data_IF_519628144530
#
_entry.id   IF_519628144530
#
_cell.length_a   1.000
_cell.length_b   1.000
_cell.length_c   1.000
_cell.angle_alpha   90.00
_cell.angle_beta   90.00
_cell.angle_gamma   90.00
#
_symmetry.space_group_name_H-M   'P 1'
#
loop_
_entity.id
_entity.type
_entity.pdbx_description
1 polymer ?
#
# COMPACT_ATOMS: atom_id res chain seq x y z
N UNK A 1 31.30 34.78 -51.30
CA UNK A 1 30.85 35.42 -50.02
C UNK A 1 30.51 34.77 -48.82
N UNK A 2 31.07 34.81 -47.49
CA UNK A 2 31.37 34.13 -46.55
C UNK A 2 29.90 34.22 -45.70
N UNK A 3 28.97 33.38 -44.89
CA UNK A 3 28.26 33.43 -44.17
C UNK A 3 28.08 32.83 -43.13
N UNK A 4 28.85 33.24 -42.11
CA UNK A 4 29.03 32.46 -40.73
C UNK A 4 27.56 32.48 -40.08
N UNK A 5 26.85 31.24 -39.56
CA UNK A 5 25.29 31.62 -38.81
C UNK A 5 25.82 30.98 -37.80
N UNK A 6 25.72 32.23 -36.38
CA UNK A 6 25.88 31.79 -35.20
C UNK A 6 25.41 30.68 -34.49
N UNK A 7 26.30 29.44 -33.86
CA UNK A 7 25.55 28.98 -32.92
C UNK A 7 24.38 29.62 -32.19
N UNK A 8 23.37 29.12 -31.81
CA UNK A 8 22.23 28.88 -30.43
C UNK A 8 22.32 27.86 -30.00
N UNK A 9 22.66 27.21 -28.86
CA UNK A 9 22.84 25.67 -28.21
C UNK A 9 21.80 26.33 -27.31
N UNK A 10 20.76 25.93 -27.08
CA UNK A 10 19.60 25.93 -26.56
C UNK A 10 19.50 24.53 -25.63
N UNK A 11 20.42 24.80 -24.31
CA UNK A 11 20.40 23.51 -23.64
C UNK A 11 19.28 23.70 -22.21
N UNK A 12 18.01 22.97 -22.94
CA UNK A 12 16.85 22.59 -21.99
C UNK A 12 17.62 21.87 -21.12
N UNK A 13 17.82 22.01 -19.80
CA UNK A 13 17.62 21.36 -18.33
C UNK A 13 16.55 21.03 -18.43
N UNK A 14 15.95 20.21 -18.81
CA UNK A 14 15.45 18.93 -17.90
C UNK A 14 15.88 18.47 -17.19
N UNK A 15 15.34 19.26 -15.73
CA UNK A 15 15.65 18.45 -14.87
C UNK A 15 15.14 17.66 -14.48
N UNK A 16 15.08 16.04 -14.54
CA UNK A 16 15.02 15.35 -13.82
C UNK A 16 14.73 15.81 -12.78
N UNK A 17 13.34 16.30 -12.04
CA UNK A 17 12.61 16.30 -10.60
C UNK A 17 12.46 14.69 -10.21
N UNK A 18 13.78 13.89 -9.78
CA UNK A 18 13.64 13.07 -9.23
C UNK A 18 12.77 13.35 -7.61
N UNK A 19 11.71 13.42 -7.75
CA UNK A 19 10.46 12.91 -6.85
C UNK A 19 11.29 12.39 -5.46
N UNK A 20 11.76 12.60 -4.82
CA UNK A 20 12.23 12.00 -3.60
C UNK A 20 11.50 10.80 -3.26
N UNK A 21 11.60 9.86 -3.91
CA UNK A 21 10.82 8.66 -3.06
C UNK A 21 10.54 8.72 -1.56
N UNK A 22 9.90 9.28 -1.20
CA UNK A 22 9.77 9.04 -0.01
C UNK A 22 9.69 7.96 0.68
N UNK A 23 10.65 7.94 1.84
CA UNK A 23 11.16 6.83 2.01
C UNK A 23 9.73 5.84 2.39
N UNK A 24 9.86 4.11 2.21
CA UNK A 24 8.79 3.46 2.48
C UNK A 24 8.75 3.40 3.94
N UNK A 25 7.52 4.00 4.53
CA UNK A 25 7.28 4.22 6.30
C UNK A 25 6.35 3.31 7.11
N UNK A 26 6.32 2.01 6.07
CA UNK A 26 5.89 0.37 6.34
C UNK A 26 6.87 -0.02 6.92
N UNK A 27 6.73 -0.31 8.33
CA UNK A 27 7.89 -1.02 9.48
C UNK A 27 7.40 -2.57 8.77
N UNK A 28 9.12 -3.10 8.48
CA UNK A 28 8.76 -4.85 7.98
C UNK A 28 7.73 -4.92 6.87
N UNK A 29 8.13 -4.34 5.56
CA UNK A 29 7.09 -4.25 4.06
C UNK A 29 7.38 -5.58 3.66
N UNK A 30 8.40 -6.40 3.70
CA UNK A 30 8.08 -7.59 2.74
C UNK A 30 7.86 -8.73 4.22
N UNK A 31 7.69 -8.72 5.05
CA UNK A 31 7.21 -9.45 6.06
C UNK A 31 8.45 -10.36 6.48
N UNK A 32 9.21 -10.09 6.89
CA UNK A 32 10.50 -10.84 6.30
C UNK A 32 11.14 -11.13 8.01
N UNK A 33 10.63 -10.25 9.46
CA UNK A 33 10.37 -10.34 10.54
C UNK A 33 9.59 -10.76 11.04
N UNK A 34 9.56 -11.85 11.94
CA UNK A 34 8.58 -12.27 12.26
C UNK A 34 9.07 -12.26 14.05
N UNK A 35 7.22 -11.69 14.34
CA UNK A 35 7.06 -12.10 16.28
C UNK A 35 5.77 -13.54 16.69
N UNK A 36 6.40 -14.04 16.77
CA UNK A 36 5.71 -14.91 17.48
C UNK A 36 4.79 -15.80 15.47
N UNK A 37 3.44 -15.23 15.63
CA UNK A 37 2.86 -16.15 14.79
C UNK A 37 2.40 -14.59 13.01
N UNK A 38 3.29 -13.64 13.24
CA UNK A 38 2.78 -12.13 12.58
C UNK A 38 4.20 -11.27 12.09
N UNK A 39 4.10 -10.91 11.08
CA UNK A 39 5.21 -10.42 10.75
C UNK A 39 5.32 -8.99 11.74
N UNK A 40 6.69 -8.84 12.06
CA UNK A 40 6.86 -7.70 13.39
C UNK A 40 6.02 -6.45 12.69
N UNK A 41 5.48 -5.42 13.87
CA UNK A 41 4.81 -4.64 13.39
C UNK A 41 3.73 -4.54 12.54
N UNK A 42 3.07 -5.54 12.41
CA UNK A 42 1.57 -6.21 11.88
C UNK A 42 0.61 -6.57 12.89
N UNK A 43 -0.61 -6.54 12.98
CA UNK A 43 -1.48 -6.92 13.56
C UNK A 43 -2.68 -7.46 13.18
N UNK A 44 -3.58 -8.33 13.59
CA UNK A 44 -5.16 -8.16 12.83
C UNK A 44 -5.95 -7.23 13.43
N UNK A 45 -7.11 -7.11 12.49
CA UNK A 45 -8.15 -6.00 12.19
C UNK A 45 -9.24 -6.88 13.39
N UNK A 46 -9.18 -5.97 15.10
CA UNK A 46 -10.21 -6.67 15.72
C UNK A 46 -9.96 -8.08 15.78
N UNK A 47 -11.06 -9.07 15.72
CA UNK A 47 -11.20 -10.60 16.15
C UNK A 47 -10.91 -11.01 14.30
N UNK A 48 -10.53 -10.61 14.04
CA UNK A 48 -10.16 -11.42 12.25
C UNK A 48 -8.92 -12.47 12.63
N UNK A 49 -8.92 -13.26 11.92
CA UNK A 49 -7.84 -13.61 11.67
C UNK A 49 -6.99 -13.37 11.15
N UNK A 50 -5.59 -13.64 11.57
CA UNK A 50 -4.16 -12.93 10.81
C UNK A 50 -4.41 -14.12 9.09
N UNK A 51 -3.66 -13.70 8.47
CA UNK A 51 -3.38 -14.38 7.24
C UNK A 51 -2.02 -15.24 7.55
N UNK A 52 -1.84 -16.74 7.20
CA UNK A 52 -0.54 -17.19 7.42
C UNK A 52 0.70 -16.68 6.80
N UNK A 53 1.78 -17.07 7.08
CA UNK A 53 3.19 -16.95 6.52
C UNK A 53 3.41 -18.36 5.45
N UNK A 54 3.71 -17.77 3.97
CA UNK A 54 4.01 -18.55 2.90
C UNK A 54 5.53 -18.08 2.83
N UNK A 55 6.36 -19.36 2.67
CA UNK A 55 7.49 -19.02 1.93
C UNK A 55 7.84 -20.01 1.34
N UNK A 56 7.03 -20.67 0.25
CA UNK A 56 7.32 -21.11 -0.31
C UNK A 56 6.84 -20.61 -2.02
N UNK A 57 5.71 -19.99 -1.72
CA UNK A 57 4.72 -18.57 -2.71
C UNK A 57 5.33 -16.99 -2.21
N UNK A 58 6.70 -16.29 -2.58
CA UNK A 58 6.82 -15.51 -2.58
C UNK A 58 6.96 -14.58 -3.25
N UNK A 59 6.85 -13.50 -3.44
CA UNK A 59 7.31 -12.33 -4.40
C UNK A 59 8.86 -11.97 -4.65
N UNK A 60 8.97 -11.45 -3.17
CA UNK A 60 10.28 -11.05 -3.25
C UNK A 60 10.72 -11.44 -1.54
N UNK A 61 11.87 -11.78 -1.18
CA UNK A 61 12.71 -12.21 -0.23
C UNK A 61 11.74 -13.70 0.07
N UNK A 62 11.88 -13.98 1.89
CA UNK A 62 11.74 -15.33 2.22
C UNK A 62 10.38 -15.56 2.60
N UNK A 63 9.56 -14.46 2.67
CA UNK A 63 7.59 -14.82 3.24
C UNK A 63 7.08 -13.87 2.94
N UNK A 64 5.63 -14.33 2.55
CA UNK A 64 4.26 -13.76 1.72
C UNK A 64 3.47 -14.22 2.85
N UNK A 65 2.50 -13.23 2.45
CA UNK A 65 0.96 -13.43 3.10
C UNK A 65 -0.22 -13.99 2.56
N UNK A 66 -0.73 -15.05 2.97
CA UNK A 66 -1.42 -16.32 2.47
C UNK A 66 -2.73 -15.92 2.80
N UNK A 67 -3.82 -15.45 2.56
CA UNK A 67 -4.98 -15.73 2.95
C UNK A 67 -5.49 -16.49 2.00
N UNK A 68 -6.29 -17.81 3.20
CA UNK A 68 -6.89 -19.10 2.36
C UNK A 68 -8.58 -18.71 2.61
N UNK A 69 -9.34 -19.12 1.16
CA UNK A 69 -10.90 -18.77 0.92
C UNK A 69 -11.21 -20.04 1.93
N UNK A 70 -11.53 -19.63 3.33
CA UNK A 70 -12.16 -20.63 4.36
C UNK A 70 -13.10 -20.09 4.60
N UNK A 71 -13.65 -19.06 4.41
CA UNK A 71 -14.61 -18.55 4.72
C UNK A 71 -14.63 -17.59 6.28
N UNK A 72 -13.09 -17.81 6.71
CA UNK A 72 -12.62 -16.87 7.92
C UNK A 72 -12.86 -15.21 7.15
N UNK A 73 -12.90 -14.55 8.08
CA UNK A 73 -12.42 -12.52 7.60
C UNK A 73 -10.91 -13.02 8.48
N UNK A 74 -10.51 -12.44 7.32
CA UNK A 74 -8.82 -12.24 7.24
C UNK A 74 -8.49 -10.64 7.31
N UNK A 75 -7.20 -10.19 8.31
CA UNK A 75 -7.06 -8.96 8.05
C UNK A 75 -5.74 -9.25 8.64
N UNK A 76 -4.72 -8.32 7.74
CA UNK A 76 -3.29 -7.82 8.52
C UNK A 76 -3.27 -6.01 8.37
N UNK A 77 -3.24 -5.33 9.40
CA UNK A 77 -2.78 -3.99 9.42
C UNK A 77 -1.57 -3.12 9.97
N UNK A 78 -1.39 -2.18 9.51
CA UNK A 78 -0.21 -1.54 10.54
C UNK A 78 -0.78 0.34 10.28
N UNK A 79 -0.84 0.30 11.68
CA UNK A 79 -1.00 1.57 12.11
C UNK A 79 -0.02 2.37 11.83
N UNK A 80 0.31 3.76 11.23
CA UNK A 80 1.28 4.55 11.43
C UNK A 80 0.56 5.99 11.77
N UNK A 81 1.42 6.63 12.13
CA UNK A 81 1.33 8.32 13.13
C UNK A 81 2.14 9.16 12.17
N UNK A 82 2.34 10.25 13.02
CA UNK A 82 3.17 11.47 12.56
C UNK A 82 3.16 11.43 10.91
N UNK A 83 2.09 11.50 10.20
CA UNK A 83 1.80 11.87 8.80
C UNK A 83 1.22 13.34 8.76
N UNK A 84 1.94 13.99 7.66
CA UNK A 84 1.12 15.36 7.27
C UNK A 84 0.26 14.85 6.62
N UNK A 85 -1.13 15.68 6.45
CA UNK A 85 -2.26 15.40 5.97
C UNK A 85 -2.09 15.98 4.17
N UNK A 86 -1.09 15.03 3.63
CA UNK A 86 -0.75 15.27 2.08
C UNK A 86 -1.00 14.29 1.44
N UNK A 87 -1.16 14.23 0.00
CA UNK A 87 -1.25 12.50 -0.57
C UNK A 87 -0.18 11.96 -0.61
N UNK A 88 -0.52 11.17 -0.59
CA UNK A 88 -0.15 9.91 -0.75
C UNK A 88 -0.13 8.57 -1.15
N UNK A 89 0.51 7.15 -1.58
CA UNK A 89 0.49 6.31 -2.30
C UNK A 89 0.58 4.90 -1.45
N UNK A 90 -0.59 3.79 -1.19
CA UNK A 90 -0.07 2.28 -0.85
C UNK A 90 -0.45 1.71 -1.69
N UNK A 91 0.96 0.95 -1.58
CA UNK A 91 1.12 0.05 -2.67
C UNK A 91 1.46 -1.41 -2.34
N UNK A 92 0.91 -2.70 -3.37
CA UNK A 92 1.62 -3.68 -2.50
C UNK A 92 1.71 -5.08 -4.08
N UNK A 93 2.46 -5.69 -3.69
CA UNK A 93 2.17 -7.14 -4.83
C UNK A 93 1.14 -8.16 -4.47
N UNK A 94 0.67 -8.30 -5.05
CA UNK A 94 -0.85 -9.46 -5.09
C UNK A 94 -0.64 -10.49 -5.91
N UNK A 95 -0.89 -11.88 -5.46
CA UNK A 95 -1.01 -13.17 -6.30
C UNK A 95 -2.50 -13.87 -5.85
N UNK A 96 -3.05 -14.18 -6.78
CA UNK A 96 -4.09 -15.70 -6.95
C UNK A 96 -3.79 -16.26 -7.34
N UNK A 97 -4.73 -17.37 -6.70
CA UNK A 97 -4.44 -19.03 -7.32
C UNK A 97 -6.12 -19.54 -6.65
N UNK A 98 -6.74 -20.07 -8.34
CA UNK A 98 -8.41 -19.83 -7.74
C UNK A 98 -9.00 -19.20 -6.97
N UNK A 99 -9.04 -18.13 -6.66
CA UNK A 99 -9.60 -17.09 -6.08
C UNK A 99 -11.33 -17.15 -6.07
N UNK A 100 -11.73 -17.87 -5.13
CA UNK A 100 -13.99 -17.28 -5.59
C UNK A 100 -14.18 -16.48 -4.33
N UNK A 101 -14.90 -15.47 -5.03
CA UNK A 101 -15.00 -14.36 -3.68
C UNK A 101 -16.95 -14.60 -3.68
N UNK A 102 -17.16 -14.93 -2.86
CA UNK A 102 -18.74 -15.11 -2.79
C UNK A 102 -19.46 -13.71 -3.21
N UNK A 103 -20.91 -13.81 -3.62
CA UNK A 103 -21.63 -12.25 -3.76
C UNK A 103 -21.51 -11.60 -2.30
N UNK A 104 -21.29 -10.21 -1.88
CA UNK A 104 -20.82 -9.98 -1.10
C UNK A 104 -20.09 -9.62 -0.36
N UNK A 105 -18.91 -10.77 -0.32
CA UNK A 105 -17.82 -10.25 -0.50
C UNK A 105 -16.78 -10.16 -0.73
N UNK A 106 -15.65 -9.60 -0.60
CA UNK A 106 -14.59 -8.94 -1.14
C UNK A 106 -12.89 -9.24 -0.05
N UNK A 107 -12.09 -9.14 -1.24
CA UNK A 107 -10.61 -8.96 -0.53
C UNK A 107 -10.06 -7.38 -1.12
N UNK A 108 -9.34 -6.76 -0.26
CA UNK A 108 -9.02 -5.07 -0.80
C UNK A 108 -7.94 -4.95 0.11
N UNK A 109 -6.83 -4.25 -1.29
CA UNK A 109 -5.84 -3.29 -0.11
C UNK A 109 -7.01 -1.88 0.92
N UNK A 110 -6.91 -1.50 2.02
CA UNK A 110 -7.68 -1.02 2.47
C UNK A 110 -7.03 0.02 3.05
N UNK A 111 -6.94 1.65 3.10
CA UNK A 111 -6.51 2.67 4.11
C UNK A 111 -7.55 3.31 4.01
N UNK A 112 -7.72 3.58 6.00
CA UNK A 112 -8.19 4.78 6.46
C UNK A 112 -7.48 5.68 7.10
N UNK A 113 -8.21 6.93 6.63
CA UNK A 113 -7.14 8.54 7.99
C UNK A 113 -7.88 8.50 8.32
N UNK A 114 -7.88 8.53 9.85
CA UNK A 114 -8.62 8.85 10.84
C UNK A 114 -8.16 10.64 11.26
N UNK A 115 -8.63 11.39 11.76
CA UNK A 115 -8.39 12.77 11.75
C UNK A 115 -8.54 13.83 13.36
N UNK A 116 -7.76 14.07 14.15
CA UNK A 116 -6.99 14.29 15.46
C UNK A 116 -8.46 15.45 15.66
N UNK A 117 -8.92 14.92 16.67
CA UNK A 117 -10.35 15.86 17.37
C UNK A 117 -11.25 15.58 16.71
N UNK A 118 -11.68 14.65 15.53
CA UNK A 118 -12.59 14.68 14.56
C UNK A 118 -13.59 13.01 14.73
N UNK A 119 -14.72 13.12 14.66
CA UNK A 119 -15.43 11.83 14.11
C UNK A 119 -15.27 10.91 13.46
N UNK A 120 -15.21 10.10 13.99
CA UNK A 120 -14.69 8.58 12.49
C UNK A 120 -14.98 8.62 11.01
N UNK A 121 -16.66 9.60 11.43
CA UNK A 121 -17.57 9.86 10.17
C UNK A 121 -17.07 10.87 9.03
N UNK A 122 -16.11 11.39 9.42
CA UNK A 122 -15.52 11.99 8.02
C UNK A 122 -13.79 11.90 7.94
N UNK A 123 -13.75 10.38 8.38
CA UNK A 123 -12.11 9.62 8.07
C UNK A 123 -12.53 9.53 6.44
N UNK A 124 -11.20 10.00 5.66
CA UNK A 124 -10.77 9.37 4.43
C UNK A 124 -10.99 8.03 4.22
N UNK A 125 -11.50 7.33 3.46
CA UNK A 125 -11.84 6.00 3.05
C UNK A 125 -10.94 5.64 1.45
N UNK A 126 -10.27 4.69 1.28
CA UNK A 126 -9.53 4.73 -0.03
C UNK A 126 -9.02 3.05 -0.06
N UNK A 127 -9.27 2.58 -0.84
CA UNK A 127 -9.21 1.14 -1.13
C UNK A 127 -8.88 0.59 -3.01
N UNK A 128 -8.13 -0.52 -2.99
CA UNK A 128 -8.04 -1.23 -4.14
C UNK A 128 -8.74 -2.34 -4.26
N UNK A 129 -9.52 -2.90 -4.81
CA UNK A 129 -10.01 -4.21 -4.56
C UNK A 129 -9.53 -5.02 -5.53
N UNK A 130 -9.26 -6.41 -4.68
CA UNK A 130 -8.44 -7.27 -5.68
C UNK A 130 -9.24 -8.53 -6.05
N UNK A 131 -9.10 -8.45 -7.52
CA UNK A 131 -10.12 -9.20 -8.47
C UNK A 131 -10.03 -10.79 -8.12
N UNK A 132 -11.11 -11.24 -8.39
CA UNK A 132 -10.87 -12.59 -8.24
C UNK A 132 -10.75 -13.27 -9.31
N UNK A 133 -9.99 -14.73 -9.16
CA UNK A 133 -9.44 -15.90 -10.43
C UNK A 133 -7.93 -16.27 -9.89
N UNK A 134 -6.93 -16.33 -11.16
CA UNK A 134 -6.07 -16.65 -11.11
C UNK A 134 -4.76 -15.67 -11.66
N UNK A 135 -3.53 -15.49 -10.85
CA UNK A 135 -3.24 -14.26 -11.92
C UNK A 135 -1.56 -14.39 -11.30
N UNK A 136 -0.85 -14.33 -11.69
CA UNK A 136 0.68 -14.31 -11.04
C UNK A 136 0.69 -12.82 -10.82
N UNK A 137 1.99 -12.62 -9.69
CA UNK A 137 2.33 -11.28 -9.02
C UNK A 137 1.84 -10.13 -9.80
N UNK A 138 1.14 -9.41 -9.59
CA UNK A 138 0.94 -7.82 -9.99
C UNK A 138 0.71 -6.80 -8.64
N UNK A 139 1.07 -5.73 -9.46
CA UNK A 139 1.07 -4.10 -8.38
C UNK A 139 -0.36 -3.82 -8.30
N UNK A 140 -0.90 -4.24 -7.13
CA UNK A 140 -1.74 -2.74 -6.63
C UNK A 140 -0.93 -1.92 -6.14
N UNK A 141 -1.86 -0.53 -6.31
CA UNK A 141 -2.15 0.58 -5.18
C UNK A 141 -3.09 1.47 -5.48
N UNK A 142 -3.40 2.14 -4.07
CA UNK A 142 -4.19 3.11 -3.97
C UNK A 142 -3.70 4.82 -3.69
N UNK A 143 -4.31 5.21 -4.56
CA UNK A 143 -4.34 7.10 -4.03
C UNK A 143 -4.88 7.53 -2.66
N UNK A 144 -4.20 8.15 -1.91
CA UNK A 144 -5.22 8.45 -0.75
C UNK A 144 -4.80 10.12 -0.95
N UNK A 145 -6.11 10.54 -0.73
CA UNK A 145 -5.85 12.14 -0.17
C UNK A 145 -6.80 12.63 0.67
N UNK A 146 -5.81 12.73 1.83
CA UNK A 146 -6.30 13.03 2.65
C UNK A 146 -7.10 14.76 3.03
N UNK A 147 -7.52 14.60 3.94
CA UNK A 147 -8.46 16.24 3.90
C UNK A 147 -7.49 17.19 4.62
N UNK A 148 -6.86 18.14 3.58
CA UNK A 148 -5.27 18.79 4.01
C UNK A 148 -5.49 19.71 5.13
N UNK A 149 -6.42 20.30 5.73
CA UNK A 149 -6.69 21.20 6.56
C UNK A 149 -7.43 20.51 7.97
N UNK A 150 -7.41 19.62 7.72
CA UNK A 150 -7.03 18.13 9.17
C UNK A 150 -5.69 17.76 9.75
N UNK A 151 -5.74 17.52 10.68
CA UNK A 151 -4.53 17.33 11.51
C UNK A 151 -4.92 15.58 11.35
N UNK A 152 -3.57 14.33 11.11
CA UNK A 152 -3.77 12.82 11.32
C UNK A 152 -3.80 12.58 13.08
N UNK A 153 -4.56 11.77 13.04
CA UNK A 153 -4.70 11.07 14.06
C UNK A 153 -3.34 10.65 14.66
N UNK A 154 -2.99 11.03 16.06
CA UNK A 154 -1.47 9.51 16.65
C UNK A 154 -2.50 9.01 16.98
N UNK A 155 -2.16 7.98 17.58
CA UNK A 155 -3.10 6.78 17.99
C UNK A 155 -2.34 6.54 19.51
#
# INVERSE_FOLDING_TARGET
MTRTIASCLLIACVGVVLAASDSNRLANPGFEAVEGALPQGWAAAGKDVPPALDRQITHSGSLALRFHGDGQQRSLRQTLTGFASRPFTVAGWVRAENVLIAQGDHATLYVHVIYRGKPYAVATHAYHRIEPGTYDWRRVEVRVDPIASFDIKDV
#
